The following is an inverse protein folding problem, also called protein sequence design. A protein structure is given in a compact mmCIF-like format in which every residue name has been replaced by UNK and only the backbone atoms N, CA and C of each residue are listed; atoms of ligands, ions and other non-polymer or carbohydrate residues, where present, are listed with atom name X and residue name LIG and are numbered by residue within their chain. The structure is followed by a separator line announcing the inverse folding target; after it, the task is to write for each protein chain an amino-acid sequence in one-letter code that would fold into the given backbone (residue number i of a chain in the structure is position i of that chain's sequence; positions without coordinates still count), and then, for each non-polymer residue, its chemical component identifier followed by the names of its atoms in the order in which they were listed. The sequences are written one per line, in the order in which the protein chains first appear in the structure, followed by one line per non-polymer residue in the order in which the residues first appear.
data_IF_049575612765
#
_entry.id   IF_049575612765
#
_cell.length_a   1.000
_cell.length_b   1.000
_cell.length_c   1.000
_cell.angle_alpha   90.00
_cell.angle_beta   90.00
_cell.angle_gamma   90.00
#
_symmetry.space_group_name_H-M   'P 1'
#
loop_
_entity.id
_entity.type
_entity.pdbx_description
1 polymer ?
#
# COMPACT_ATOMS: atom_id res chain seq x y z
N UNK A 1 15.98 89.46 16.16
CA UNK A 1 15.57 88.61 14.57
C UNK A 1 15.91 87.38 14.36
N UNK A 2 14.61 86.83 14.47
CA UNK A 2 14.14 86.28 12.92
C UNK A 2 15.27 85.08 12.48
N UNK A 3 14.50 83.81 12.13
CA UNK A 3 14.74 82.84 11.22
C UNK A 3 15.14 81.10 12.36
N UNK A 4 14.23 80.27 12.16
CA UNK A 4 13.70 78.93 11.93
C UNK A 4 14.66 78.24 11.37
N UNK A 5 14.46 76.62 12.01
CA UNK A 5 14.35 75.17 11.62
C UNK A 5 15.63 75.28 10.32
N UNK A 6 16.06 73.71 10.37
CA UNK A 6 15.75 72.46 10.02
C UNK A 6 17.28 71.56 10.05
N UNK A 7 16.42 70.37 10.56
CA UNK A 7 17.58 69.32 10.28
C UNK A 7 17.58 68.59 9.59
N UNK A 8 18.66 68.01 8.51
CA UNK A 8 18.60 67.19 7.53
C UNK A 8 19.02 65.36 8.46
N UNK A 9 18.59 64.66 8.52
CA UNK A 9 18.94 63.25 8.52
C UNK A 9 19.60 62.43 7.77
N UNK A 10 19.77 61.10 8.06
CA UNK A 10 20.53 60.23 6.46
C UNK A 10 22.20 60.09 6.96
N UNK A 11 22.92 58.61 7.18
CA UNK A 11 22.43 57.70 7.07
C UNK A 11 23.43 56.88 7.89
N UNK A 12 23.53 55.95 9.30
CA UNK A 12 24.49 54.84 9.17
C UNK A 12 23.99 53.68 8.48
N UNK A 13 24.80 52.78 7.88
CA UNK A 13 24.06 51.70 6.78
C UNK A 13 23.80 50.80 8.07
N UNK A 14 22.71 49.94 7.63
CA UNK A 14 22.21 48.61 8.39
C UNK A 14 22.90 47.74 7.29
N UNK A 15 23.75 46.67 8.31
CA UNK A 15 24.66 45.65 7.62
C UNK A 15 23.43 44.64 7.66
N UNK A 16 22.34 44.34 6.64
CA UNK A 16 21.48 43.07 6.69
C UNK A 16 21.95 42.28 6.64
N UNK A 17 22.68 41.31 7.86
CA UNK A 17 23.01 40.12 7.54
C UNK A 17 21.64 39.05 7.23
N UNK A 18 21.66 39.09 6.38
CA UNK A 18 20.24 37.23 5.62
C UNK A 18 21.13 36.41 6.08
N UNK A 19 20.43 36.15 7.30
CA UNK A 19 20.31 34.38 7.82
C UNK A 19 19.87 34.10 6.73
N UNK A 20 20.58 33.04 5.95
CA UNK A 20 20.07 31.58 5.52
C UNK A 20 19.47 30.82 6.36
N UNK A 21 18.20 31.02 6.63
CA UNK A 21 17.68 29.83 7.61
C UNK A 21 17.53 28.29 6.71
N UNK A 22 18.87 27.81 6.80
CA UNK A 22 18.37 26.05 6.20
C UNK A 22 17.89 25.36 7.07
N UNK A 23 16.44 25.46 6.92
CA UNK A 23 15.77 24.20 7.68
C UNK A 23 16.30 22.64 7.83
N UNK A 24 17.43 22.72 8.65
CA UNK A 24 17.64 21.64 9.02
C UNK A 24 16.24 20.56 9.06
N UNK A 25 16.39 19.97 7.80
CA UNK A 25 15.39 18.79 7.93
C UNK A 25 16.16 17.81 9.00
N UNK A 26 16.07 17.52 10.38
CA UNK A 26 16.17 16.79 11.24
C UNK A 26 16.01 15.33 10.75
N UNK A 27 16.52 14.52 10.28
CA UNK A 27 16.52 13.22 9.65
C UNK A 27 16.29 12.25 11.02
N UNK A 28 14.65 12.19 11.79
CA UNK A 28 14.53 11.20 13.10
C UNK A 28 14.27 10.02 12.32
N UNK A 29 15.23 9.20 12.79
CA UNK A 29 15.12 7.57 12.99
C UNK A 29 13.49 7.24 13.23
N UNK A 30 12.86 7.44 14.34
CA UNK A 30 11.59 7.07 15.15
C UNK A 30 10.32 8.53 14.43
N UNK A 31 9.38 7.55 13.95
CA UNK A 31 8.32 8.44 13.58
C UNK A 31 7.37 7.74 13.73
N UNK A 32 6.36 8.75 13.77
CA UNK A 32 4.40 7.83 14.07
C UNK A 32 3.94 7.44 12.83
N UNK A 33 3.45 6.57 12.98
CA UNK A 33 2.94 5.97 11.44
C UNK A 33 1.41 4.84 12.10
N UNK A 34 0.93 5.13 10.72
CA UNK A 34 -0.50 4.53 11.13
C UNK A 34 -1.58 5.03 12.13
N UNK A 35 -1.87 6.53 11.85
CA UNK A 35 -2.37 7.40 12.89
C UNK A 35 -3.69 7.29 12.47
N UNK A 36 -4.71 7.10 13.37
CA UNK A 36 -5.90 6.99 13.11
C UNK A 36 -7.01 7.40 14.38
N UNK A 37 -7.95 8.25 14.02
CA UNK A 37 -9.11 8.66 14.95
C UNK A 37 -10.29 7.84 14.62
N UNK A 38 -10.30 7.16 16.07
CA UNK A 38 -12.03 7.19 16.60
C UNK A 38 -12.49 7.11 17.76
N UNK A 39 -13.55 8.21 17.28
CA UNK A 39 -14.70 8.66 18.22
C UNK A 39 -13.68 9.56 19.02
N UNK A 40 -12.82 10.51 18.55
CA UNK A 40 -11.55 11.29 19.66
C UNK A 40 -10.51 10.89 20.57
N UNK A 41 -10.50 8.77 20.20
CA UNK A 41 -9.15 8.86 20.67
C UNK A 41 -8.11 8.18 19.36
N UNK A 42 -6.94 9.04 19.56
CA UNK A 42 -6.08 9.18 18.07
C UNK A 42 -5.28 7.84 18.53
N UNK A 43 -5.17 6.64 17.94
CA UNK A 43 -4.11 5.97 18.26
C UNK A 43 -2.74 5.98 16.49
N UNK A 44 -1.44 5.34 17.30
CA UNK A 44 -0.37 5.51 16.02
C UNK A 44 0.48 4.66 16.97
N UNK A 45 1.65 4.19 15.65
CA UNK A 45 2.68 3.70 16.11
C UNK A 45 3.87 4.16 16.25
N UNK A 46 4.72 3.47 16.95
CA UNK A 46 6.03 4.30 16.68
C UNK A 46 7.01 3.17 16.36
N UNK A 47 7.60 3.52 15.16
CA UNK A 47 8.68 2.34 14.78
C UNK A 47 9.97 1.92 15.00
N UNK A 48 9.94 2.54 16.26
CA UNK A 48 11.12 2.43 16.84
C UNK A 48 11.30 2.87 18.52
N UNK A 49 12.28 3.20 19.25
CA UNK A 49 12.11 3.67 20.46
C UNK A 49 12.62 5.19 20.09
N UNK A 50 11.49 6.61 21.10
CA UNK A 50 11.75 7.60 21.08
C UNK A 50 11.89 7.80 22.79
N UNK A 51 13.37 8.92 22.13
CA UNK A 51 13.87 9.69 23.60
C UNK A 51 12.50 10.58 24.23
N UNK A 52 11.42 11.22 23.12
CA UNK A 52 10.36 12.01 23.91
C UNK A 52 9.66 11.89 22.45
N UNK A 53 7.80 11.60 22.61
CA UNK A 53 7.18 11.62 22.46
C UNK A 53 6.11 12.84 22.82
N UNK A 54 5.62 14.33 21.67
CA UNK A 54 5.12 15.18 22.27
C UNK A 54 3.81 14.92 21.29
N UNK A 55 2.42 15.13 21.82
CA UNK A 55 1.51 15.68 21.00
C UNK A 55 1.15 17.43 21.42
N UNK A 56 0.93 18.10 20.18
CA UNK A 56 0.66 19.22 20.10
C UNK A 56 -0.29 19.75 19.28
N UNK A 57 -1.65 20.03 20.17
CA UNK A 57 -3.15 20.46 20.03
C UNK A 57 -3.21 22.10 19.65
N UNK A 58 -4.20 22.03 18.51
CA UNK A 58 -4.53 23.20 18.05
C UNK A 58 -3.39 24.43 18.04
N UNK A 59 -2.59 24.28 16.79
CA UNK A 59 -1.00 24.62 16.51
C UNK A 59 -0.45 24.89 17.32
N UNK A 60 0.02 24.15 18.63
CA UNK A 60 0.69 24.92 19.32
C UNK A 60 0.31 25.65 20.98
N UNK A 61 -0.75 25.15 20.87
CA UNK A 61 -1.78 25.87 22.17
C UNK A 61 -1.41 25.41 23.03
N UNK A 62 -1.14 24.31 23.01
CA UNK A 62 -1.43 22.71 24.73
C UNK A 62 -0.52 21.76 24.07
N UNK A 63 0.67 21.06 24.58
CA UNK A 63 0.91 20.30 24.35
C UNK A 63 0.63 18.95 25.57
N UNK A 64 0.45 17.82 25.35
CA UNK A 64 0.50 16.97 26.09
C UNK A 64 1.53 15.99 25.92
N UNK A 65 2.58 15.62 26.88
CA UNK A 65 3.74 15.09 26.94
C UNK A 65 3.97 13.94 27.38
N UNK A 66 3.92 13.02 25.91
CA UNK A 66 3.88 11.49 26.33
C UNK A 66 5.42 10.99 27.28
N UNK A 67 6.23 11.57 26.72
CA UNK A 67 7.52 11.42 27.54
C UNK A 67 8.59 10.37 26.55
N UNK A 68 9.57 9.71 27.25
CA UNK A 68 10.05 8.38 26.37
C UNK A 68 9.32 7.52 26.13
N UNK A 69 9.31 6.98 25.15
CA UNK A 69 8.49 5.46 24.37
C UNK A 69 9.35 4.82 23.69
N UNK A 70 8.98 3.68 24.04
CA UNK A 70 9.77 2.36 23.05
C UNK A 70 8.93 2.29 22.22
N UNK A 71 9.59 1.27 20.99
CA UNK A 71 8.82 0.50 19.72
C UNK A 71 7.21 0.14 20.39
N UNK A 72 6.38 0.85 19.63
CA UNK A 72 5.40 0.02 19.94
C UNK A 72 3.69 0.77 19.42
N UNK A 73 2.52 0.65 19.82
CA UNK A 73 1.29 1.19 19.53
C UNK A 73 1.50 2.02 20.30
N UNK A 74 0.84 3.46 20.56
CA UNK A 74 0.45 4.31 21.90
C UNK A 74 -1.12 4.84 21.17
N UNK A 75 -1.71 5.61 21.99
CA UNK A 75 -2.71 6.77 21.96
C UNK A 75 -3.15 7.80 22.94
N UNK A 76 -3.70 8.87 22.19
CA UNK A 76 -3.88 9.68 23.20
C UNK A 76 -5.17 10.12 23.25
N UNK A 77 -6.37 10.76 24.13
CA UNK A 77 -7.43 11.66 23.93
C UNK A 77 -7.31 13.04 23.19
N UNK A 78 -8.27 13.09 21.98
CA UNK A 78 -8.02 14.38 21.08
C UNK A 78 -8.82 15.62 22.08
N UNK A 79 -9.99 15.13 23.19
CA UNK A 79 -10.86 15.74 24.11
C UNK A 79 -11.83 17.02 23.26
N UNK A 80 -11.63 18.09 23.52
CA UNK A 80 -12.20 19.44 23.16
C UNK A 80 -11.63 19.81 21.60
N UNK A 81 -9.98 19.04 21.61
CA UNK A 81 -9.09 19.99 20.12
C UNK A 81 -9.85 19.68 18.86
N UNK A 82 -9.24 20.36 17.73
CA UNK A 82 -10.03 20.22 16.48
C UNK A 82 -8.72 20.10 15.63
N UNK A 83 -7.23 19.43 16.11
CA UNK A 83 -6.15 19.37 15.52
C UNK A 83 -4.84 18.92 16.38
N UNK A 84 -4.64 18.49 15.50
CA UNK A 84 -2.70 17.96 16.37
C UNK A 84 -1.62 17.62 15.55
N UNK A 85 -0.75 17.58 16.23
CA UNK A 85 0.76 17.14 15.46
C UNK A 85 1.25 16.12 16.24
N UNK A 86 1.54 15.02 16.24
CA UNK A 86 2.56 13.97 16.92
C UNK A 86 3.91 14.52 16.75
N UNK A 87 4.89 14.87 17.17
CA UNK A 87 6.29 15.14 17.46
C UNK A 87 6.65 13.87 18.17
N UNK A 88 7.77 13.50 17.30
CA UNK A 88 8.79 12.41 18.03
C UNK A 88 10.15 12.67 18.01
N UNK A 89 10.57 12.58 18.59
CA UNK A 89 12.55 13.11 18.77
C UNK A 89 12.76 11.82 19.47
N UNK A 90 14.39 11.97 18.55
CA UNK A 90 15.34 11.14 19.16
C UNK A 90 16.39 12.19 19.88
N UNK A 91 17.15 12.02 21.04
CA UNK A 91 18.07 12.23 21.11
C UNK A 91 19.78 11.64 20.82
N UNK A 92 19.40 10.36 20.53
CA UNK A 92 20.28 9.59 19.92
C UNK A 92 20.53 9.83 18.24
N UNK A 93 21.95 10.20 17.95
CA UNK A 93 22.07 10.20 16.35
C UNK A 93 21.81 9.29 15.66
N UNK A 94 21.27 8.87 14.37
CA UNK A 94 20.64 8.36 13.42
C UNK A 94 21.69 7.37 13.40
N UNK A 95 20.33 6.06 13.48
CA UNK A 95 21.17 4.91 13.51
C UNK A 95 22.54 4.22 12.53
N UNK A 96 22.60 4.95 11.86
CA UNK A 96 23.68 5.11 11.10
C UNK A 96 25.02 5.69 11.45
N UNK A 97 25.07 5.42 12.86
CA UNK A 97 26.33 5.78 13.62
C UNK A 97 27.72 5.32 12.57
N UNK A 98 28.71 6.23 12.29
CA UNK A 98 29.70 5.55 11.81
C UNK A 98 30.55 4.42 12.14
N UNK A 99 31.21 3.54 12.01
CA UNK A 99 31.70 2.53 13.03
C UNK A 99 30.54 2.12 14.09
N UNK A 100 29.41 1.67 14.11
CA UNK A 100 28.56 1.42 15.30
C UNK A 100 28.18 0.08 14.47
N UNK A 101 27.90 -0.96 14.99
CA UNK A 101 27.12 -2.67 14.20
C UNK A 101 25.87 -2.00 14.35
N UNK A 102 25.33 -1.67 12.46
CA UNK A 102 23.91 -1.91 12.46
C UNK A 102 23.03 -2.89 12.34
N UNK A 103 22.53 -2.74 13.44
CA UNK A 103 20.87 -3.87 13.90
C UNK A 103 19.91 -3.14 12.65
N UNK A 104 19.93 -4.52 12.10
CA UNK A 104 18.88 -4.47 10.61
C UNK A 104 17.56 -5.09 11.03
N UNK A 105 17.86 -5.62 12.29
CA UNK A 105 16.31 -6.52 12.87
C UNK A 105 16.34 -6.83 14.40
N UNK A 106 15.62 -6.49 15.14
CA UNK A 106 15.59 -7.59 16.31
C UNK A 106 15.13 -9.20 15.71
N UNK A 107 15.32 -9.94 16.11
CA UNK A 107 15.50 -11.46 16.06
C UNK A 107 14.04 -11.96 16.14
N UNK A 108 13.15 -11.50 15.93
CA UNK A 108 11.88 -11.38 15.83
C UNK A 108 11.67 -12.49 14.36
N UNK A 109 10.68 -13.51 15.36
CA UNK A 109 10.17 -14.74 14.44
C UNK A 109 9.47 -14.03 13.09
N UNK A 110 8.48 -13.18 13.36
CA UNK A 110 8.34 -12.20 12.17
C UNK A 110 8.71 -11.68 11.03
N UNK A 111 9.93 -11.91 11.07
CA UNK A 111 11.01 -11.24 10.14
C UNK A 111 11.68 -12.58 9.10
N UNK A 112 11.34 -13.87 10.08
CA UNK A 112 11.69 -15.14 9.22
C UNK A 112 10.75 -16.08 8.09
N UNK A 113 11.97 -15.64 6.62
CA UNK A 113 10.71 -16.13 5.74
C UNK A 113 11.54 -16.92 4.82
N UNK A 114 10.74 -17.81 4.14
CA UNK A 114 11.36 -19.02 3.68
C UNK A 114 11.80 -19.05 1.94
N UNK A 115 10.95 -18.26 1.44
CA UNK A 115 11.04 -17.64 0.27
C UNK A 115 10.62 -15.92 -0.52
N UNK A 116 10.78 -15.49 0.37
CA UNK A 116 10.78 -14.06 0.21
C UNK A 116 11.54 -13.28 -0.68
N UNK A 117 10.39 -13.03 -2.09
CA UNK A 117 10.36 -12.55 -3.36
C UNK A 117 10.28 -11.27 -3.25
N UNK A 118 9.37 -10.47 -2.67
CA UNK A 118 9.47 -9.23 -2.36
C UNK A 118 9.15 -8.60 -1.38
N UNK A 119 9.61 -6.94 -0.97
CA UNK A 119 8.86 -6.67 0.12
C UNK A 119 9.12 -5.28 -0.52
N UNK A 120 7.73 -4.36 0.30
CA UNK A 120 7.11 -3.39 -0.11
C UNK A 120 6.61 -2.55 1.97
N UNK A 121 6.64 -1.27 1.11
CA UNK A 121 6.56 -0.29 2.72
C UNK A 121 5.61 0.85 2.23
N UNK A 122 4.84 1.31 2.91
CA UNK A 122 3.84 1.89 3.00
C UNK A 122 4.06 3.48 3.14
N UNK A 123 4.37 4.39 1.95
CA UNK A 123 5.27 5.49 2.16
C UNK A 123 4.74 6.94 2.27
N UNK A 124 3.16 6.86 2.09
CA UNK A 124 2.28 7.50 1.99
C UNK A 124 2.21 8.15 3.78
N UNK A 125 3.30 9.03 4.15
CA UNK A 125 2.59 9.89 5.34
C UNK A 125 0.97 9.89 6.13
N UNK A 126 0.33 10.33 4.94
CA UNK A 126 -0.96 11.04 5.05
C UNK A 126 -2.27 9.65 5.14
N UNK A 127 -1.82 8.11 4.95
CA UNK A 127 -2.39 6.86 4.76
C UNK A 127 -2.39 6.36 6.24
N UNK A 128 -3.41 6.08 6.86
CA UNK A 128 -3.58 5.34 7.73
C UNK A 128 -3.07 3.75 7.73
N UNK A 129 -2.27 3.17 6.47
CA UNK A 129 -0.94 2.62 6.56
C UNK A 129 -0.22 3.02 6.56
N UNK A 130 -0.09 4.22 6.65
CA UNK A 130 1.87 4.56 6.89
C UNK A 130 2.75 3.41 7.45
N UNK A 131 3.84 3.46 7.02
CA UNK A 131 4.94 2.60 7.41
C UNK A 131 4.49 0.68 7.55
N UNK A 132 3.58 0.67 6.93
CA UNK A 132 3.03 -0.91 6.97
C UNK A 132 3.99 -1.54 6.10
N UNK A 133 4.69 -2.40 6.40
CA UNK A 133 5.78 -3.75 5.67
C UNK A 133 4.49 -4.38 5.35
N UNK A 134 4.72 -4.90 3.61
CA UNK A 134 4.55 -6.10 2.80
C UNK A 134 5.62 -7.27 2.76
N UNK A 135 5.33 -8.30 2.74
CA UNK A 135 6.42 -9.65 2.37
C UNK A 135 5.12 -10.07 1.59
N UNK A 136 6.27 -10.36 0.45
CA UNK A 136 5.70 -11.84 -0.82
C UNK A 136 6.37 -12.78 -0.54
N UNK A 137 5.85 -14.05 -0.04
CA UNK A 137 6.41 -15.11 0.12
C UNK A 137 5.93 -16.39 -0.94
N UNK A 138 6.95 -16.89 -1.42
CA UNK A 138 6.43 -17.32 -2.90
C UNK A 138 6.22 -18.82 -2.57
N UNK A 139 6.54 -19.38 -1.67
CA UNK A 139 6.03 -21.37 -1.76
C UNK A 139 6.17 -21.11 -0.22
N UNK A 140 5.00 -22.03 0.03
CA UNK A 140 5.01 -23.00 1.23
C UNK A 140 6.67 -23.60 2.27
N UNK A 141 6.86 -23.40 3.39
CA UNK A 141 8.05 -24.25 3.58
C UNK A 141 8.60 -23.64 5.46
N UNK A 142 9.27 -24.43 5.51
CA UNK A 142 9.59 -23.98 7.43
C UNK A 142 10.80 -23.34 7.30
N UNK A 143 10.83 -22.11 7.61
CA UNK A 143 12.22 -21.43 8.39
C UNK A 143 13.13 -22.28 9.13
N UNK A 144 14.17 -22.55 8.64
CA UNK A 144 15.67 -23.62 9.94
C UNK A 144 15.71 -22.46 11.45
N UNK A 145 14.77 -23.17 11.79
CA UNK A 145 15.76 -22.63 13.39
C UNK A 145 17.05 -23.00 13.48
N UNK A 146 17.52 -21.42 14.14
CA UNK A 146 18.96 -21.94 14.57
C UNK A 146 19.38 -21.14 15.94
N UNK A 147 20.02 -21.90 17.15
CA UNK A 147 19.93 -22.40 18.48
C UNK A 147 19.11 -20.58 19.13
N UNK A 148 19.15 -20.07 18.40
CA UNK A 148 18.46 -18.46 18.49
C UNK A 148 17.01 -18.25 17.87
N UNK A 149 16.61 -18.53 17.12
CA UNK A 149 15.44 -18.08 16.24
C UNK A 149 14.59 -19.94 16.52
N UNK A 150 13.28 -18.97 16.54
CA UNK A 150 12.37 -20.15 16.01
C UNK A 150 11.87 -20.11 14.78
N UNK A 151 11.41 -21.53 14.61
CA UNK A 151 11.07 -22.23 13.27
C UNK A 151 9.77 -21.30 13.24
N UNK A 152 9.13 -21.06 11.93
CA UNK A 152 8.10 -20.33 11.21
C UNK A 152 7.44 -21.28 10.03
N UNK A 153 6.90 -21.84 9.89
CA UNK A 153 5.77 -22.85 8.91
C UNK A 153 5.08 -21.88 8.24
N UNK A 154 5.39 -21.39 7.13
CA UNK A 154 4.85 -20.57 6.40
C UNK A 154 4.03 -20.76 4.87
N UNK A 155 2.98 -20.71 3.83
CA UNK A 155 2.52 -20.59 2.69
C UNK A 155 2.88 -19.41 2.00
N UNK A 156 2.73 -19.91 0.79
CA UNK A 156 2.72 -18.76 -0.52
C UNK A 156 1.57 -17.66 -0.50
N UNK A 157 1.81 -16.32 -0.08
CA UNK A 157 1.17 -15.32 -0.54
C UNK A 157 1.92 -13.59 0.07
N UNK A 158 0.75 -13.30 0.90
CA UNK A 158 1.47 -11.82 1.35
C UNK A 158 1.47 -11.83 2.86
N UNK A 159 2.32 -11.74 3.60
CA UNK A 159 2.42 -11.28 4.94
C UNK A 159 2.71 -9.60 5.21
N UNK A 160 1.74 -9.02 5.92
CA UNK A 160 1.44 -7.93 6.27
C UNK A 160 2.50 -7.36 8.27
N UNK A 161 2.56 -6.62 8.40
CA UNK A 161 3.47 -5.94 9.29
C UNK A 161 3.21 -4.71 9.71
N UNK A 162 2.69 -4.34 10.69
CA UNK A 162 2.45 -3.03 11.57
C UNK A 162 4.30 -2.12 11.33
N UNK A 163 4.17 -1.12 11.50
CA UNK A 163 5.50 -0.20 11.63
C UNK A 163 6.11 -0.12 12.73
N UNK A 164 5.76 -0.77 13.79
CA UNK A 164 6.63 -1.54 15.53
C UNK A 164 6.83 -2.95 15.22
N UNK A 165 6.77 -3.81 13.65
CA UNK A 165 7.06 -4.93 13.32
C UNK A 165 6.23 -5.63 14.01
N UNK A 166 5.23 -5.00 14.40
CA UNK A 166 3.75 -6.46 15.50
C UNK A 166 2.97 -7.00 13.81
N UNK A 167 2.45 -8.34 13.84
CA UNK A 167 1.30 -8.55 13.50
C UNK A 167 0.47 -7.74 12.48
N UNK A 168 0.34 -7.27 11.46
CA UNK A 168 -1.01 -6.04 10.95
C UNK A 168 -2.58 -6.45 11.11
N UNK A 169 -2.33 -7.90 10.97
CA UNK A 169 -3.72 -8.48 10.18
C UNK A 169 -4.34 -9.45 10.98
N UNK A 170 -3.01 -9.45 11.54
CA UNK A 170 -3.67 -11.10 12.81
C UNK A 170 -3.37 -12.63 11.94
N UNK A 171 -2.58 -12.26 10.92
CA UNK A 171 -2.11 -13.28 10.10
C UNK A 171 -1.38 -14.64 10.84
N UNK A 172 -0.51 -14.29 12.10
CA UNK A 172 0.54 -14.94 12.31
C UNK A 172 1.29 -16.03 11.60
N UNK A 173 1.30 -17.20 11.23
CA UNK A 173 1.92 -17.82 9.78
C UNK A 173 1.05 -17.91 8.80
N UNK A 174 -0.09 -17.65 8.09
CA UNK A 174 -0.92 -17.97 7.42
C UNK A 174 -0.94 -16.69 6.75
N UNK A 175 -0.30 -16.56 5.63
CA UNK A 175 -0.25 -15.34 4.65
C UNK A 175 -1.88 -14.88 3.92
N UNK A 176 -2.01 -13.61 3.87
CA UNK A 176 -2.98 -13.39 2.67
C UNK A 176 -3.05 -13.45 1.35
N UNK A 177 -4.02 -13.91 0.47
CA UNK A 177 -3.51 -14.28 -0.93
C UNK A 177 -4.77 -13.28 -1.38
N UNK A 178 -5.72 -12.57 -1.14
CA UNK A 178 -6.42 -11.67 -2.00
C UNK A 178 -7.40 -12.07 -2.07
N UNK A 179 -7.65 -13.22 -2.30
CA UNK A 179 -8.13 -14.57 -3.31
C UNK A 179 -7.45 -14.59 -4.78
N UNK A 180 -5.88 -14.68 -4.74
CA UNK A 180 -5.03 -14.69 -5.74
C UNK A 180 -4.44 -16.48 -5.71
N UNK A 181 -4.38 -16.74 -6.60
CA UNK A 181 -4.18 -18.49 -6.41
C UNK A 181 -2.40 -18.22 -6.68
N UNK A 182 -1.46 -18.45 -6.49
CA UNK A 182 0.08 -18.14 -6.47
C UNK A 182 0.90 -19.60 -6.95
N UNK A 183 0.38 -20.60 -6.57
CA UNK A 183 0.82 -21.27 -7.04
C UNK A 183 0.41 -22.41 -8.09
N UNK A 184 0.08 -21.53 -9.09
CA UNK A 184 -0.83 -22.06 -10.87
C UNK A 184 0.36 -21.83 -11.53
N UNK A 185 1.78 -22.19 -11.90
CA UNK A 185 2.28 -21.90 -12.98
C UNK A 185 2.87 -23.87 -12.66
N UNK A 186 2.70 -24.79 -13.02
CA UNK A 186 2.95 -25.88 -14.07
C UNK A 186 2.74 -26.23 -15.04
N UNK A 187 2.81 -25.89 -16.11
CA UNK A 187 3.14 -26.71 -17.63
C UNK A 187 2.48 -27.71 -17.01
N UNK A 188 1.16 -28.50 -17.96
CA UNK A 188 0.63 -29.62 -17.41
C UNK A 188 1.53 -30.96 -17.34
N UNK A 189 2.05 -31.70 -16.30
CA UNK A 189 3.58 -32.16 -16.17
C UNK A 189 4.52 -31.35 -15.33
N UNK A 190 4.89 -30.63 -15.01
CA UNK A 190 5.78 -29.77 -14.41
C UNK A 190 5.34 -29.12 -12.84
N UNK A 191 6.32 -29.23 -12.23
CA UNK A 191 6.24 -29.00 -10.84
C UNK A 191 6.01 -26.95 -10.98
N UNK A 192 5.15 -26.97 -9.97
CA UNK A 192 4.61 -25.08 -9.62
C UNK A 192 6.16 -24.66 -9.88
N UNK A 193 5.75 -23.19 -10.30
CA UNK A 193 6.95 -22.41 -10.35
C UNK A 193 6.69 -21.93 -8.62
N UNK A 194 7.40 -22.07 -7.94
CA UNK A 194 7.93 -21.40 -6.90
C UNK A 194 8.27 -20.00 -6.82
N UNK A 195 7.56 -18.95 -7.49
CA UNK A 195 7.74 -17.83 -8.26
C UNK A 195 6.75 -16.84 -7.63
N UNK A 196 5.93 -17.14 -7.42
CA UNK A 196 4.35 -16.21 -7.40
C UNK A 196 4.09 -16.23 -6.13
N UNK A 197 3.68 -14.83 -5.24
CA UNK A 197 4.21 -13.68 -5.52
C UNK A 197 5.26 -13.42 -5.64
N UNK A 198 5.49 -12.52 -7.00
CA UNK A 198 6.75 -11.96 -6.83
C UNK A 198 6.82 -10.31 -6.53
N UNK A 199 6.93 -9.48 -7.38
CA UNK A 199 7.43 -8.22 -7.26
C UNK A 199 6.73 -7.49 -6.28
N UNK A 200 6.38 -6.87 -5.33
CA UNK A 200 5.50 -6.09 -4.87
C UNK A 200 5.58 -4.45 -4.70
N UNK A 201 4.36 -3.87 -4.35
CA UNK A 201 4.82 -2.31 -4.70
C UNK A 201 3.57 -1.86 -3.95
N UNK A 202 3.63 -0.69 -3.14
CA UNK A 202 2.59 0.06 -2.50
C UNK A 202 2.80 1.04 -3.46
N UNK A 203 1.28 1.66 -4.39
CA UNK A 203 0.70 2.63 -5.26
C UNK A 203 0.69 3.74 -4.12
N UNK A 204 0.77 4.70 -5.14
CA UNK A 204 0.26 6.65 -4.33
C UNK A 204 -0.76 6.53 -3.55
N UNK A 205 -1.81 5.60 -4.19
CA UNK A 205 -3.05 4.82 -3.85
C UNK A 205 -3.29 4.36 -2.64
N UNK A 206 -2.34 3.92 -2.44
CA UNK A 206 -1.75 3.01 -0.83
C UNK A 206 -2.62 1.22 -1.11
N UNK A 207 -2.61 1.11 -1.90
CA UNK A 207 -3.13 -0.19 -2.48
C UNK A 207 -2.07 -1.01 -3.02
N UNK A 208 -1.60 -2.10 -2.55
CA UNK A 208 -0.59 -3.17 -2.87
C UNK A 208 -0.55 -3.90 -4.44
N UNK A 209 0.06 -3.89 -4.99
CA UNK A 209 0.62 -4.50 -6.13
C UNK A 209 1.35 -5.43 -6.31
N UNK A 210 0.97 -6.52 -7.00
CA UNK A 210 1.91 -7.74 -7.08
C UNK A 210 2.27 -8.63 -8.59
N UNK A 211 3.00 -8.46 -8.80
CA UNK A 211 3.61 -9.26 -9.74
C UNK A 211 3.69 -10.76 -9.80
N UNK A 212 2.81 -11.57 -10.52
CA UNK A 212 2.46 -12.93 -10.97
C UNK A 212 3.72 -13.32 -11.89
N UNK A 213 4.78 -14.41 -11.27
CA UNK A 213 5.71 -14.70 -12.25
C UNK A 213 5.14 -16.26 -12.90
N UNK A 214 3.95 -16.34 -13.15
CA UNK A 214 3.69 -17.43 -13.80
C UNK A 214 3.61 -17.42 -15.41
N UNK A 215 4.41 -18.32 -15.90
CA UNK A 215 4.87 -18.50 -17.16
C UNK A 215 3.86 -18.43 -18.29
N UNK A 216 2.55 -18.89 -17.84
CA UNK A 216 0.81 -19.01 -18.98
C UNK A 216 0.14 -18.39 -18.32
N UNK A 217 -0.02 -17.68 -17.04
CA UNK A 217 -0.99 -16.79 -16.16
C UNK A 217 -0.47 -15.38 -15.88
N UNK A 218 0.77 -15.02 -16.30
CA UNK A 218 1.52 -13.98 -15.27
C UNK A 218 1.22 -12.48 -15.98
N UNK A 219 0.43 -11.98 -14.90
CA UNK A 219 -0.05 -10.73 -14.54
C UNK A 219 0.05 -9.42 -13.88
N UNK A 220 -0.62 -8.71 -13.52
CA UNK A 220 -0.23 -7.66 -12.06
C UNK A 220 -1.70 -8.13 -11.53
N UNK A 221 -1.78 -7.75 -10.36
CA UNK A 221 -2.94 -7.92 -9.47
C UNK A 221 -2.46 -6.56 -8.60
N UNK A 222 -3.93 -6.21 -8.08
CA UNK A 222 -4.31 -4.97 -7.30
C UNK A 222 -5.07 -5.72 -6.08
N UNK A 223 -4.48 -5.58 -4.82
CA UNK A 223 -5.33 -5.57 -3.66
C UNK A 223 -5.53 -4.23 -2.86
N UNK A 224 -6.37 -4.19 -1.75
CA UNK A 224 -6.84 -3.19 -1.04
C UNK A 224 -5.32 -3.10 -0.23
N UNK A 225 -5.40 -2.43 0.71
CA UNK A 225 -4.24 -2.44 1.75
C UNK A 225 -3.73 -3.25 2.78
N UNK A 226 -5.40 -4.04 2.79
CA UNK A 226 -5.60 -5.21 3.75
C UNK A 226 -5.39 -6.66 3.20
N UNK A 227 -5.31 -6.45 1.75
CA UNK A 227 -4.72 -7.93 0.92
C UNK A 227 -6.16 -8.83 1.37
N UNK A 228 -7.26 -8.07 1.90
CA UNK A 228 -8.25 -8.64 1.44
C UNK A 228 -9.43 -9.07 0.28
N UNK A 229 -9.01 -8.33 -0.32
CA UNK A 229 -10.00 -8.84 -1.96
C UNK A 229 -8.68 -8.39 -3.36
N UNK A 230 -8.78 -8.81 -4.33
CA UNK A 230 -7.98 -8.95 -5.10
C UNK A 230 -9.04 -7.93 -6.32
N UNK A 231 -8.61 -6.60 -6.58
CA UNK A 231 -8.99 -5.92 -7.69
C UNK A 231 -8.25 -6.50 -8.98
N UNK A 232 -9.00 -7.13 -10.28
CA UNK A 232 -8.55 -7.21 -11.28
C UNK A 232 -7.93 -5.63 -12.10
N UNK A 233 -6.55 -5.53 -12.26
CA UNK A 233 -6.40 -4.10 -12.92
C UNK A 233 -7.32 -4.50 -14.52
N UNK A 234 -8.26 -3.60 -14.95
CA UNK A 234 -8.87 -3.80 -16.26
C UNK A 234 -8.06 -3.78 -17.01
N UNK A 235 -7.53 -4.97 -17.92
CA UNK A 235 -6.65 -4.98 -19.28
C UNK A 235 -6.86 -3.64 -19.69
N UNK A 236 -5.98 -3.02 -20.20
CA UNK A 236 -5.71 -2.21 -21.04
C UNK A 236 -5.93 -2.84 -22.55
N UNK A 237 -7.17 -3.42 -23.03
CA UNK A 237 -7.65 -3.78 -24.04
C UNK A 237 -7.88 -2.48 -24.93
N UNK A 238 -6.93 -2.21 -25.85
CA UNK A 238 -7.40 -1.17 -26.29
C UNK A 238 -8.46 -1.54 -27.74
N UNK A 239 -9.49 -2.16 -27.32
CA UNK A 239 -10.34 -2.41 -28.32
C UNK A 239 -11.33 -1.12 -29.10
N UNK A 240 -10.88 -0.29 -29.92
CA UNK A 240 -11.17 0.98 -30.70
C UNK A 240 -12.50 0.18 -31.12
N UNK A 241 -13.79 0.53 -30.73
CA UNK A 241 -15.24 -0.02 -30.88
C UNK A 241 -14.83 0.83 -32.34
N UNK A 242 -15.29 -0.07 -33.39
CA UNK A 242 -15.43 0.53 -34.39
C UNK A 242 -17.10 0.31 -34.16
N UNK A 243 -17.71 1.15 -34.36
CA UNK A 243 -19.36 1.44 -34.32
C UNK A 243 -19.50 1.20 -35.43
N UNK A 244 -20.19 -0.12 -36.19
CA UNK A 244 -20.78 -0.16 -37.35
C UNK A 244 -22.05 0.70 -37.02
N UNK A 245 -21.78 1.59 -38.14
CA UNK A 245 -23.24 2.25 -38.14
C UNK A 245 -23.71 1.79 -39.58
N UNK A 246 -25.32 0.85 -38.81
CA UNK A 246 -26.88 0.11 -40.24
C UNK A 246 -27.38 1.53 -39.91
N UNK A 247 -26.88 2.42 -41.37
CA UNK A 247 -27.72 3.38 -41.71
C UNK A 247 -29.44 2.54 -41.94
N UNK A 248 -30.01 2.48 -41.09
CA UNK A 248 -31.55 2.01 -41.63
C UNK A 248 -32.30 2.98 -42.86
N UNK A 249 -32.48 2.33 -44.12
CA UNK A 249 -33.25 3.21 -44.92
C UNK A 249 -34.37 2.40 -45.45
N UNK A 250 -35.69 1.98 -44.90
CA UNK A 250 -37.18 1.93 -45.70
C UNK A 250 -37.09 3.09 -46.43
N UNK A 251 -37.72 2.86 -47.76
CA UNK A 251 -38.99 2.97 -48.09
C UNK A 251 -39.35 2.58 -49.52
N UNK A 252 -40.52 1.69 -49.58
CA UNK A 252 -41.06 1.89 -51.00
C UNK A 252 -41.05 1.69 -52.57
N UNK A 253 -41.46 0.59 -52.82
CA UNK A 253 -41.87 0.58 -54.58
C UNK A 253 -42.75 -0.73 -54.53
N UNK A 254 -43.72 -0.64 -55.26
CA UNK A 254 -44.76 -2.05 -55.63
C UNK A 254 -44.16 -2.69 -56.56
N UNK A 255 -44.87 -4.34 -56.87
CA UNK A 255 -45.99 -4.29 -57.72
C UNK A 255 -46.16 -5.92 -58.02
N UNK A 256 -47.45 -5.88 -57.89
CA UNK A 256 -48.45 -7.40 -57.68
C UNK A 256 -48.14 -8.33 -58.34
N UNK A 257 -48.21 -9.50 -57.52
CA UNK A 257 -49.59 -10.76 -58.42
C UNK A 257 -49.59 -11.58 -57.39
N UNK A 258 -50.45 -11.87 -57.17
CA UNK A 258 -51.84 -13.00 -57.53
C UNK A 258 -51.30 -14.53 -57.60
N UNK A 259 -51.37 -15.02 -56.04
CA UNK A 259 -52.67 -16.38 -56.37
C UNK A 259 -52.64 -17.44 -56.78
N UNK A 260 -53.07 -18.70 -56.23
CA UNK A 260 -53.73 -20.20 -56.48
C UNK A 260 -52.40 -21.26 -55.62
N UNK A 261 -53.02 -22.03 -54.54
CA UNK A 261 -53.53 -23.51 -54.37
C UNK A 261 -52.11 -24.26 -55.07
N UNK A 262 -51.98 -25.62 -54.37
CA UNK A 262 -52.42 -26.44 -53.26
C UNK A 262 -51.14 -27.35 -53.21
N UNK A 263 -51.12 -28.28 -52.05
CA UNK A 263 -51.10 -29.57 -51.95
C UNK A 263 -49.57 -30.77 -52.01
N UNK A 264 -49.68 -31.22 -50.78
CA UNK A 264 -48.70 -32.18 -51.05
C UNK A 264 -47.47 -32.34 -51.19
N UNK A 265 -46.67 -33.54 -50.74
CA UNK A 265 -46.84 -34.24 -49.55
C UNK A 265 -45.48 -34.68 -48.97
N UNK A 266 -45.19 -35.14 -47.57
CA UNK A 266 -44.29 -35.65 -47.26
C UNK A 266 -44.27 -37.13 -46.93
N UNK A 267 -43.33 -37.71 -46.92
CA UNK A 267 -43.00 -39.35 -46.41
C UNK A 267 -42.50 -39.37 -45.14
N UNK A 268 -43.16 -39.88 -44.07
CA UNK A 268 -42.40 -40.38 -42.74
C UNK A 268 -41.52 -41.84 -42.83
N UNK A 269 -40.99 -42.14 -41.84
CA UNK A 269 -39.93 -43.33 -41.84
C UNK A 269 -40.04 -45.15 -41.89
N UNK A 270 -39.53 -45.24 -42.23
CA UNK A 270 -39.26 -46.65 -42.19
C UNK A 270 -38.65 -47.24 -40.79
N UNK A 271 -38.88 -48.26 -40.13
CA UNK A 271 -37.68 -49.42 -39.36
C UNK A 271 -37.61 -50.43 -40.03
N UNK A 272 -36.62 -50.97 -39.38
CA UNK A 272 -36.25 -52.64 -38.79
C UNK A 272 -35.12 -53.16 -38.93
N UNK A 273 -34.56 -53.23 -37.82
CA UNK A 273 -34.49 -54.30 -37.27
C UNK A 273 -33.90 -55.71 -38.15
N UNK A 274 -32.77 -55.94 -38.39
CA UNK A 274 -32.33 -57.06 -38.04
C UNK A 274 -30.69 -57.22 -37.64
#
# INVERSE_FOLDING_TARGET
MKGTNSFPFVAAPISVLAGLCFASVALATPYASGVINSGGTVSFYLNEQAARVQVVFNNGTTTNDLGALPRGRYSFSLGTNNSFRIVVKNDSPAGYATGALLQLSDDSTLFHFNAPRGVAVNRNPASPYFGRIYVADSVAGTTSATSNAVARSLSDGIYALNPDASDALGQSDTPRTGGIAFDTSGTPGNAPAANSPWHIEVGEDDNLYVSDFSSVTGTIWQTDPNVSDRRRQKRFCGHRRRRRIRRRTRTFWQFRRRTWFADREQPHPLRARR
#
